data_IF_977854267482
#
_entry.id   IF_977854267482
#
_cell.length_a   1.000
_cell.length_b   1.000
_cell.length_c   1.000
_cell.angle_alpha   90.00
_cell.angle_beta   90.00
_cell.angle_gamma   90.00
#
_symmetry.space_group_name_H-M   'P 1'
#
loop_
_entity.id
_entity.type
_entity.pdbx_description
1 polymer ?
#
# COMPACT_ATOMS: atom_id res chain seq x y z
N UNK A 1 0.90 -0.47 -12.65
CA UNK A 1 0.89 0.10 -13.78
C UNK A 1 1.39 0.43 -15.20
N UNK A 2 2.63 -0.55 -15.57
CA UNK A 2 3.20 -0.67 -16.63
C UNK A 2 2.42 -1.23 -17.62
N UNK A 3 1.86 -2.80 -16.75
CA UNK A 3 0.95 -3.52 -17.66
C UNK A 3 -0.09 -2.99 -18.52
N UNK A 4 -1.05 -2.46 -16.80
CA UNK A 4 -2.00 -1.44 -17.44
C UNK A 4 -2.15 -0.37 -18.26
N UNK A 5 -0.57 0.48 -18.45
CA UNK A 5 -0.76 0.94 -19.30
C UNK A 5 -0.73 0.94 -20.76
N UNK A 6 0.11 -0.44 -20.56
CA UNK A 6 0.23 -0.91 -22.16
C UNK A 6 -1.16 -2.55 -22.64
N UNK A 7 -1.65 -2.64 -21.95
CA UNK A 7 -2.88 -2.75 -21.82
C UNK A 7 -3.90 -1.80 -22.32
N UNK A 8 -3.86 -0.46 -22.50
CA UNK A 8 -4.53 0.63 -22.80
C UNK A 8 -6.09 0.92 -21.76
N UNK A 9 -5.97 0.42 -20.41
CA UNK A 9 -7.22 -0.20 -19.65
C UNK A 9 -6.37 1.62 -18.26
N UNK A 10 -5.38 1.82 -18.45
CA UNK A 10 -4.79 2.92 -17.70
C UNK A 10 -3.94 4.09 -18.68
N UNK A 11 -4.87 5.37 -18.14
CA UNK A 11 -4.55 6.74 -19.40
C UNK A 11 -2.65 6.89 -18.72
N UNK A 12 -2.28 7.03 -19.74
CA UNK A 12 -0.84 7.23 -19.51
C UNK A 12 -0.31 8.15 -18.65
N UNK A 13 -1.04 9.59 -18.82
CA UNK A 13 -0.72 10.87 -17.90
C UNK A 13 -2.09 11.16 -16.95
N UNK A 14 -2.71 9.85 -16.64
CA UNK A 14 -3.92 9.34 -15.35
C UNK A 14 -3.62 9.05 -14.13
N UNK A 15 -4.12 9.40 -13.26
CA UNK A 15 -3.78 8.94 -12.13
C UNK A 15 -4.01 7.40 -12.02
N UNK A 16 -2.60 6.73 -11.06
CA UNK A 16 -2.87 5.30 -10.57
C UNK A 16 -4.19 4.15 -10.55
N UNK A 17 -5.23 5.13 -9.37
CA UNK A 17 -5.98 5.03 -9.09
C UNK A 17 -7.23 5.83 -9.34
N UNK A 18 -7.98 5.95 -10.56
CA UNK A 18 -8.94 6.88 -11.18
C UNK A 18 -9.85 7.05 -10.50
N UNK A 19 -10.86 7.78 -10.28
CA UNK A 19 -12.25 8.06 -10.17
C UNK A 19 -13.10 7.92 -11.58
N UNK A 20 -14.50 8.25 -11.36
CA UNK A 20 -15.35 8.65 -12.32
C UNK A 20 -14.69 8.80 -13.69
N UNK A 21 -13.69 9.99 -13.42
CA UNK A 21 -12.69 10.40 -14.90
C UNK A 21 -11.58 9.67 -14.47
N UNK A 22 -11.18 9.46 -15.80
CA UNK A 22 -9.26 9.17 -15.69
C UNK A 22 -8.55 9.86 -15.51
N UNK A 23 -8.78 11.20 -15.76
CA UNK A 23 -8.23 12.38 -14.95
C UNK A 23 -7.98 12.78 -14.04
N UNK A 24 -9.11 12.39 -13.25
CA UNK A 24 -9.37 12.58 -11.91
C UNK A 24 -9.08 11.34 -11.04
N UNK A 25 -8.52 11.69 -9.77
CA UNK A 25 -8.04 10.31 -8.78
C UNK A 25 -9.12 10.08 -7.92
N UNK A 26 -9.36 9.18 -7.49
CA UNK A 26 -10.45 7.86 -6.86
C UNK A 26 -10.77 9.51 -5.49
N UNK A 27 -12.05 9.37 -4.88
CA UNK A 27 -11.93 10.05 -3.79
C UNK A 27 -11.94 9.54 -2.29
N UNK A 28 -11.76 10.06 -1.84
CA UNK A 28 -11.66 9.61 -0.18
C UNK A 28 -12.92 8.65 0.02
N UNK A 29 -14.35 9.74 -0.21
CA UNK A 29 -15.61 9.02 0.41
C UNK A 29 -15.45 7.45 -0.73
N UNK A 30 -15.27 7.49 -1.83
CA UNK A 30 -15.11 6.01 -2.69
C UNK A 30 -14.23 5.13 -2.27
N UNK A 31 -12.92 5.35 -1.93
CA UNK A 31 -12.10 4.80 -1.23
C UNK A 31 -12.65 4.02 -0.08
N UNK A 32 -13.27 4.76 1.15
CA UNK A 32 -13.60 4.70 2.23
C UNK A 32 -15.23 3.42 2.04
N UNK A 33 -15.86 3.71 0.85
CA UNK A 33 -16.82 2.64 0.35
C UNK A 33 -16.74 1.54 0.52
N UNK A 34 -15.42 1.49 -0.83
CA UNK A 34 -14.96 0.14 -1.44
C UNK A 34 -14.13 -0.92 0.08
N UNK A 35 -13.86 0.25 0.82
CA UNK A 35 -13.30 -0.60 2.40
C UNK A 35 -14.71 -1.30 2.62
N UNK A 36 -15.45 -0.35 2.66
CA UNK A 36 -16.61 -1.15 3.64
C UNK A 36 -17.05 -2.32 3.02
N UNK A 37 -17.22 -2.24 2.04
CA UNK A 37 -18.15 -3.19 1.10
C UNK A 37 -17.38 -4.37 1.04
N UNK A 38 -16.26 -4.09 0.96
CA UNK A 38 -15.20 -5.68 1.25
C UNK A 38 -14.65 -5.98 2.98
N UNK A 39 -15.19 -5.15 3.91
CA UNK A 39 -15.21 -5.82 5.44
C UNK A 39 -16.63 -6.61 5.50
N UNK A 40 -17.69 -5.96 4.75
CA UNK A 40 -18.80 -6.71 4.66
C UNK A 40 -19.28 -8.02 4.21
N UNK A 41 -18.23 -8.05 2.68
CA UNK A 41 -18.28 -9.50 2.03
C UNK A 41 -17.30 -10.35 2.85
N UNK A 42 -16.48 -10.02 3.99
CA UNK A 42 -15.53 -10.74 4.39
C UNK A 42 -15.88 -11.09 5.91
N UNK A 43 -17.78 -10.85 6.15
CA UNK A 43 -18.34 -10.59 7.47
C UNK A 43 -17.20 -10.25 8.79
N UNK A 44 -16.62 -9.23 8.23
CA UNK A 44 -16.31 -8.61 9.52
C UNK A 44 -17.02 -7.51 10.56
N UNK A 45 -17.72 -7.54 11.24
CA UNK A 45 -18.73 -6.85 12.38
C UNK A 45 -17.78 -5.98 12.96
N UNK A 46 -16.94 -5.50 12.77
CA UNK A 46 -15.76 -4.43 13.30
C UNK A 46 -16.34 -3.09 12.23
N UNK A 47 -16.19 -1.76 12.63
CA UNK A 47 -16.06 -0.40 11.92
C UNK A 47 -14.88 -0.88 11.00
N UNK A 48 -14.68 -0.75 9.76
CA UNK A 48 -13.30 -0.55 9.17
C UNK A 48 -13.27 0.29 8.10
N UNK A 49 -12.36 0.93 8.52
CA UNK A 49 -12.09 2.35 6.85
C UNK A 49 -10.22 2.30 6.97
N UNK A 50 -10.16 3.02 5.78
CA UNK A 50 -8.66 2.85 5.40
C UNK A 50 -7.84 3.58 6.54
N UNK A 51 -7.68 4.11 7.19
CA UNK A 51 -7.20 4.36 8.71
C UNK A 51 -6.67 3.35 9.05
N UNK A 52 -8.14 2.03 9.88
CA UNK A 52 -8.14 1.16 10.48
C UNK A 52 -7.02 0.00 9.53
N UNK A 53 -7.00 -0.34 8.08
CA UNK A 53 -6.03 -0.68 7.20
C UNK A 53 -4.63 -0.54 7.56
N UNK A 54 -4.22 0.60 7.33
CA UNK A 54 -3.01 1.74 7.84
C UNK A 54 -2.94 1.23 9.19
N UNK A 55 -3.43 1.31 10.46
CA UNK A 55 -2.83 1.03 11.59
C UNK A 55 -2.56 -0.75 12.03
N UNK A 56 -3.81 -1.35 11.06
CA UNK A 56 -3.33 -2.82 11.56
C UNK A 56 -2.44 -3.10 10.35
N UNK A 57 -1.63 -2.87 9.21
CA UNK A 57 -0.54 -2.71 8.69
C UNK A 57 0.81 -2.23 9.72
N UNK A 58 0.94 -1.12 10.48
CA UNK A 58 1.77 -1.15 11.24
C UNK A 58 2.09 -1.86 12.57
N UNK A 59 0.82 -2.56 12.84
CA UNK A 59 0.64 -3.38 14.26
C UNK A 59 1.61 -4.47 14.23
N UNK A 60 1.02 -5.49 12.50
CA UNK A 60 1.64 -6.80 12.43
C UNK A 60 3.26 -6.02 11.81
N UNK A 61 3.83 -5.18 11.35
CA UNK A 61 4.94 -4.63 11.19
C UNK A 61 6.15 -4.65 12.78
N UNK A 62 4.97 -4.21 13.50
CA UNK A 62 5.23 -4.19 14.87
C UNK A 62 5.92 -5.72 15.70
N UNK A 63 4.74 -6.48 15.21
CA UNK A 63 4.34 -7.33 15.88
C UNK A 63 5.32 -8.70 15.86
N UNK A 64 5.51 -8.58 13.97
CA UNK A 64 6.90 -9.20 13.36
C UNK A 64 8.21 -8.40 13.58
N UNK A 65 8.67 -7.84 14.83
CA UNK A 65 9.40 -7.23 15.16
C UNK A 65 10.52 -6.02 14.46
N UNK A 66 9.69 -5.61 13.34
CA UNK A 66 10.24 -4.52 12.67
C UNK A 66 10.50 -3.23 13.54
N UNK A 67 12.05 -2.54 13.12
CA UNK A 67 11.91 -1.44 13.98
C UNK A 67 11.33 -0.43 13.62
N UNK A 68 10.64 0.55 14.57
CA UNK A 68 9.50 1.60 15.25
C UNK A 68 9.57 2.48 14.00
N UNK A 69 11.09 2.68 13.90
CA UNK A 69 11.89 4.07 12.43
C UNK A 69 11.07 3.54 11.28
N UNK A 70 11.40 2.44 10.76
CA UNK A 70 11.37 2.11 9.80
C UNK A 70 9.98 1.85 9.72
N UNK A 71 8.65 1.72 10.27
CA UNK A 71 7.33 1.98 10.29
C UNK A 71 6.77 3.15 9.98
N UNK A 72 7.59 4.22 10.63
CA UNK A 72 7.28 5.62 10.81
C UNK A 72 7.51 5.80 9.09
N UNK A 73 8.75 5.40 8.85
CA UNK A 73 9.07 6.13 7.25
C UNK A 73 7.97 5.21 6.26
N UNK A 74 7.78 4.14 6.53
CA UNK A 74 6.93 2.94 5.41
C UNK A 74 5.24 3.97 5.33
N UNK A 75 5.11 4.33 6.54
CA UNK A 75 3.77 4.67 6.88
C UNK A 75 3.72 6.45 6.27
N UNK A 76 5.31 7.12 6.17
CA UNK A 76 5.30 8.72 5.92
C UNK A 76 5.18 9.28 6.78
N UNK A 77 5.28 9.24 7.90
CA UNK A 77 5.18 10.53 9.30
C UNK A 77 6.78 11.30 9.16
N UNK A 78 6.39 12.73 8.61
CA UNK A 78 7.11 13.52 8.43
C UNK A 78 8.12 14.04 9.88
N UNK A 79 7.59 13.64 10.95
CA UNK A 79 8.39 13.98 12.15
C UNK A 79 9.17 13.25 12.66
N UNK A 80 10.46 12.76 11.94
CA UNK A 80 11.68 11.81 12.88
C UNK A 80 13.03 13.46 13.05
N UNK A 81 12.33 13.62 14.73
CA UNK A 81 13.59 14.60 15.20
C UNK A 81 15.00 13.78 14.75
N UNK A 82 15.79 14.21 14.01
CA UNK A 82 16.87 13.97 13.80
C UNK A 82 17.49 13.05 12.14
N UNK A 83 16.78 13.87 11.21
CA UNK A 83 16.89 13.24 9.51
C UNK A 83 17.78 12.90 8.91
N UNK A 84 18.90 12.82 9.07
CA UNK A 84 20.08 12.69 8.57
C UNK A 84 20.59 11.42 8.64
N UNK A 85 20.42 11.00 9.83
CA UNK A 85 20.95 9.63 9.91
C UNK A 85 20.11 8.31 9.71
N UNK A 86 18.51 8.40 9.70
CA UNK A 86 17.32 7.94 9.37
C UNK A 86 17.43 7.44 7.98
N UNK A 87 17.49 8.47 7.04
CA UNK A 87 17.16 8.50 5.56
C UNK A 87 18.24 6.95 5.54
N UNK A 88 19.49 7.39 5.48
CA UNK A 88 20.46 6.28 5.58
C UNK A 88 20.17 4.72 5.88
N UNK A 89 19.95 4.77 6.77
CA UNK A 89 19.40 3.00 7.59
C UNK A 89 17.95 2.86 6.75
N UNK A 90 16.92 3.63 6.73
CA UNK A 90 15.43 3.44 6.47
C UNK A 90 15.78 3.30 5.18
N UNK A 91 16.45 3.66 4.24
CA UNK A 91 16.58 3.43 2.51
C UNK A 91 17.20 1.85 1.85
N UNK A 92 17.89 1.48 3.11
CA UNK A 92 18.65 -0.14 2.93
C UNK A 92 17.91 -0.97 3.32
N UNK A 93 17.18 -0.46 4.58
CA UNK A 93 16.51 -1.53 5.25
C UNK A 93 14.64 -1.87 4.84
N UNK A 94 14.10 -0.95 4.12
CA UNK A 94 13.17 -0.68 3.89
C UNK A 94 12.79 -1.50 2.28
N UNK A 95 14.15 -1.89 1.51
CA UNK A 95 13.85 -3.04 0.75
C UNK A 95 13.72 -4.06 1.16
N UNK A 96 14.07 -4.72 2.30
CA UNK A 96 14.18 -6.09 3.01
C UNK A 96 12.98 -6.33 3.72
N UNK A 97 12.54 -5.40 4.19
CA UNK A 97 11.18 -5.80 5.15
C UNK A 97 10.42 -6.12 3.78
N UNK A 98 9.34 -7.64 4.73
CA UNK A 98 8.42 -8.12 4.00
C UNK A 98 7.48 -7.60 4.33
N UNK A 99 6.87 -6.81 2.83
CA UNK A 99 5.23 -6.44 3.71
C UNK A 99 3.96 -7.59 4.47
N UNK A 100 3.45 -7.19 5.20
CA UNK A 100 2.46 -8.29 5.55
C UNK A 100 1.34 -8.46 4.77
N UNK A 101 1.50 -7.75 3.81
CA UNK A 101 0.40 -8.43 2.72
C UNK A 101 1.46 -9.01 1.40
N UNK A 102 2.61 -9.39 1.52
CA UNK A 102 2.83 -10.23 0.52
C UNK A 102 2.98 -11.51 1.17
N UNK A 103 2.85 -11.53 2.52
CA UNK A 103 2.74 -12.81 3.06
C UNK A 103 1.70 -13.59 2.57
N UNK A 104 -0.10 -13.41 2.29
CA UNK A 104 -1.14 -13.58 1.75
C UNK A 104 -1.10 -14.20 0.70
N UNK A 105 0.11 -14.47 -0.35
CA UNK A 105 0.02 -15.16 -1.32
C UNK A 105 -0.56 -14.67 -2.41
N UNK A 106 -1.44 -13.42 -2.37
CA UNK A 106 -1.88 -13.00 -3.34
C UNK A 106 -1.34 -12.55 -4.58
N UNK A 107 -0.32 -12.55 -4.57
CA UNK A 107 0.60 -12.49 -5.86
C UNK A 107 1.97 -13.25 -5.95
N UNK A 108 1.74 -14.53 -6.86
CA UNK A 108 2.44 -15.20 -7.36
C UNK A 108 3.01 -14.51 -8.04
N UNK A 109 4.77 -14.43 -8.23
CA UNK A 109 5.43 -13.77 -9.28
C UNK A 109 5.64 -14.34 -10.59
N UNK A 110 5.07 -15.83 -10.61
CA UNK A 110 5.58 -16.78 -11.66
C UNK A 110 4.62 -16.50 -13.41
N UNK A 111 3.89 -15.13 -13.16
CA UNK A 111 3.71 -15.18 -14.43
C UNK A 111 3.88 -13.69 -15.00
N UNK A 112 5.19 -13.24 -14.91
CA UNK A 112 5.54 -12.34 -15.91
C UNK A 112 6.91 -13.14 -16.59
N UNK A 113 6.28 -14.07 -17.97
CA UNK A 113 7.65 -14.45 -18.49
C UNK A 113 8.17 -13.15 -19.29
N UNK A 114 9.15 -13.54 -19.11
CA UNK A 114 10.81 -12.41 -20.09
C UNK A 114 10.45 -12.50 -21.72
N UNK A 115 9.44 -12.11 -22.19
CA UNK A 115 9.38 -12.21 -23.69
C UNK A 115 10.50 -11.37 -23.88
N UNK A 116 11.31 -11.75 -24.69
CA UNK A 116 12.72 -10.79 -25.20
C UNK A 116 12.70 -9.81 -25.96
#
# INVERSE_FOLDING_TARGET
WKVGRQQGVMHREGWLFPGQHAMKPISTRQLYRVVVEAAQAADIAKRVGPHTLRHSFATHLLEDGTDIRIIQVLLGHAKLNSTAFYTKVATRTVRTVTSPLDKLGLFKPEEISPDG
#
